data_IF_046424230039
#
_entry.id   IF_046424230039
#
_cell.length_a   1.000
_cell.length_b   1.000
_cell.length_c   1.000
_cell.angle_alpha   90.00
_cell.angle_beta   90.00
_cell.angle_gamma   90.00
#
_symmetry.space_group_name_H-M   'P 1'
#
loop_
_entity.id
_entity.type
_entity.pdbx_description
1 polymer ?
#
# COMPACT_ATOMS: atom_id res chain seq x y z
N UNK A 1 -11.69 18.81 27.30
CA UNK A 1 -12.02 17.13 27.08
C UNK A 1 -12.05 16.71 25.76
N UNK A 2 -11.71 15.65 25.47
CA UNK A 2 -12.32 14.97 24.22
C UNK A 2 -14.07 15.01 24.03
N UNK A 3 -14.59 15.36 22.71
CA UNK A 3 -15.63 15.28 22.38
C UNK A 3 -16.09 14.04 21.25
N UNK A 4 -14.93 13.34 21.43
CA UNK A 4 -14.67 12.20 19.89
C UNK A 4 -16.18 11.44 20.56
N UNK A 5 -17.00 11.44 19.73
CA UNK A 5 -18.43 9.79 20.04
C UNK A 5 -18.17 8.59 20.55
N UNK A 6 -16.42 8.40 20.22
CA UNK A 6 -15.99 7.02 20.29
C UNK A 6 -14.71 6.80 21.96
N UNK A 7 -15.49 5.96 22.50
CA UNK A 7 -14.83 5.81 23.96
C UNK A 7 -13.68 5.61 24.30
N UNK A 8 -12.73 4.71 23.14
CA UNK A 8 -11.29 4.51 22.90
C UNK A 8 -10.44 5.78 22.47
N UNK A 9 -11.31 7.06 21.73
CA UNK A 9 -10.30 8.10 21.39
C UNK A 9 -10.67 9.10 22.62
N UNK A 10 -11.62 9.10 23.02
CA UNK A 10 -11.26 9.90 24.68
C UNK A 10 -10.49 9.33 25.12
N UNK A 11 -10.82 7.92 25.61
CA UNK A 11 -9.74 7.81 26.40
C UNK A 11 -7.95 7.69 26.07
N UNK A 12 -7.51 7.59 25.40
CA UNK A 12 -6.90 7.79 24.12
C UNK A 12 -6.15 9.03 24.26
N UNK A 13 -7.16 10.33 23.89
CA UNK A 13 -6.87 11.99 24.17
C UNK A 13 -6.32 12.26 25.31
N UNK A 14 -7.56 11.82 26.55
CA UNK A 14 -7.45 11.86 27.83
C UNK A 14 -6.20 11.47 28.40
N UNK A 15 -5.71 10.79 28.20
CA UNK A 15 -4.35 9.96 28.68
C UNK A 15 -3.15 10.63 28.11
N UNK A 16 -3.21 11.25 26.82
CA UNK A 16 -2.17 11.54 25.94
C UNK A 16 -2.07 13.04 26.83
N UNK A 17 -3.21 14.04 26.59
CA UNK A 17 -3.38 15.07 27.45
C UNK A 17 -2.45 15.21 28.96
N UNK A 18 -2.56 14.07 29.34
CA UNK A 18 -2.22 14.12 31.02
C UNK A 18 -0.74 13.86 30.87
N UNK A 19 0.04 13.13 29.87
CA UNK A 19 0.84 12.79 29.58
C UNK A 19 1.95 14.43 28.99
N UNK A 20 1.47 14.99 28.58
CA UNK A 20 2.14 16.28 28.01
C UNK A 20 2.08 16.90 28.87
N UNK A 21 1.03 17.40 29.76
CA UNK A 21 0.82 18.05 30.95
C UNK A 21 1.82 17.74 32.40
N UNK A 22 1.88 16.31 32.43
CA UNK A 22 3.07 16.20 33.43
C UNK A 22 4.08 16.06 33.09
N UNK A 23 4.48 16.03 31.30
CA UNK A 23 6.11 16.74 30.90
C UNK A 23 6.51 17.84 31.28
N UNK A 24 5.86 19.01 30.93
CA UNK A 24 5.88 20.61 31.41
C UNK A 24 5.09 20.43 32.52
N UNK A 25 5.29 19.79 33.85
CA UNK A 25 5.07 19.24 35.17
C UNK A 25 4.79 21.12 35.85
N UNK A 26 5.20 21.75 36.91
CA UNK A 26 4.61 22.54 37.59
C UNK A 26 4.99 24.07 36.79
N UNK A 27 5.91 23.96 35.54
CA UNK A 27 5.88 24.90 34.98
C UNK A 27 5.24 25.22 33.54
N UNK A 28 4.02 24.86 33.28
CA UNK A 28 3.73 24.81 32.22
C UNK A 28 2.96 26.08 31.70
N UNK A 29 3.43 26.40 31.02
CA UNK A 29 2.71 28.35 30.50
C UNK A 29 2.01 27.95 29.83
N UNK A 30 1.14 28.90 29.51
CA UNK A 30 -0.17 29.56 28.86
C UNK A 30 -0.20 29.18 27.29
N UNK A 31 1.03 29.32 27.32
CA UNK A 31 1.53 28.81 25.00
C UNK A 31 1.56 27.63 25.44
N UNK A 32 1.92 26.38 26.46
CA UNK A 32 2.67 25.63 26.75
C UNK A 32 1.17 24.53 26.26
N UNK A 33 0.37 25.45 27.07
CA UNK A 33 -1.07 24.89 27.25
C UNK A 33 -2.24 24.88 25.82
N UNK A 34 -2.02 25.90 25.08
CA UNK A 34 -2.60 26.13 24.09
C UNK A 34 -1.49 25.45 23.23
N UNK A 35 -0.73 24.57 23.19
CA UNK A 35 0.04 24.11 22.17
C UNK A 35 -0.57 22.61 22.70
N UNK A 36 -0.45 22.24 23.49
CA UNK A 36 -0.97 20.60 23.96
C UNK A 36 -2.61 20.85 23.20
N UNK A 37 -3.48 21.58 23.65
CA UNK A 37 -4.77 21.81 23.45
C UNK A 37 -4.85 21.47 22.22
N UNK A 38 -4.18 22.32 21.42
CA UNK A 38 -4.33 21.82 19.42
C UNK A 38 -4.00 20.49 19.41
N UNK A 39 -2.85 20.18 19.72
CA UNK A 39 -2.46 19.03 19.13
C UNK A 39 -3.21 17.57 20.07
N UNK A 40 -4.44 18.03 20.93
CA UNK A 40 -5.25 16.89 21.76
C UNK A 40 -6.82 17.16 20.47
N UNK A 41 -6.91 18.12 19.86
CA UNK A 41 -7.79 18.37 18.74
C UNK A 41 -7.21 17.87 17.63
N UNK A 42 -6.55 17.94 17.42
CA UNK A 42 -5.78 16.53 16.34
C UNK A 42 -5.97 15.73 16.05
N UNK A 43 -5.53 15.47 17.24
CA UNK A 43 -5.15 13.90 17.82
C UNK A 43 -6.69 13.23 17.90
N UNK A 44 -7.70 13.76 18.40
CA UNK A 44 -9.15 13.22 18.47
C UNK A 44 -9.64 13.49 16.72
N UNK A 45 -9.53 14.10 15.98
CA UNK A 45 -9.66 14.12 14.65
C UNK A 45 -9.53 12.86 13.73
N UNK A 46 -7.63 12.75 14.04
CA UNK A 46 -7.08 11.44 13.91
C UNK A 46 -7.59 9.76 14.11
N UNK A 47 -8.30 10.27 15.99
CA UNK A 47 -8.29 8.58 16.40
C UNK A 47 -9.75 8.56 15.84
N UNK A 48 -10.84 9.46 15.68
CA UNK A 48 -12.27 8.91 14.83
C UNK A 48 -12.02 8.70 13.84
N UNK A 49 -10.96 9.54 12.75
CA UNK A 49 -11.14 8.84 11.11
C UNK A 49 -10.43 7.64 11.60
N UNK A 50 -9.61 6.93 12.56
CA UNK A 50 -9.28 5.57 12.15
C UNK A 50 -10.56 4.98 13.06
N UNK A 51 -11.27 5.02 13.93
CA UNK A 51 -12.14 4.39 14.46
C UNK A 51 -13.51 4.23 13.36
N UNK A 52 -13.53 5.41 12.34
CA UNK A 52 -14.29 5.03 11.12
C UNK A 52 -14.39 4.37 9.98
N UNK A 53 -12.82 4.05 10.18
CA UNK A 53 -12.05 3.73 8.94
C UNK A 53 -11.87 1.88 9.62
N UNK A 54 -12.35 1.44 11.43
CA UNK A 54 -11.80 0.05 11.65
C UNK A 54 -13.55 -0.04 11.85
N UNK A 55 -14.84 0.50 11.93
CA UNK A 55 -16.02 0.55 11.43
C UNK A 55 -16.86 0.47 10.24
N UNK A 56 -16.20 0.63 8.82
CA UNK A 56 -16.71 0.54 8.07
C UNK A 56 -15.62 1.82 6.89
N UNK A 57 -16.31 2.51 6.19
CA UNK A 57 -15.36 2.80 4.39
C UNK A 57 -15.13 4.05 4.59
N UNK A 58 -14.36 4.47 4.39
CA UNK A 58 -13.83 5.74 4.47
C UNK A 58 -13.53 6.26 3.02
N UNK A 59 -14.39 7.76 2.90
CA UNK A 59 -14.38 8.46 1.99
C UNK A 59 -13.04 8.92 1.54
N UNK A 60 -12.49 9.69 0.50
CA UNK A 60 -11.01 9.86 -0.45
C UNK A 60 -10.81 10.76 0.61
N UNK A 61 -11.81 11.65 0.76
CA UNK A 61 -11.49 13.39 1.63
C UNK A 61 -11.26 12.62 2.65
N UNK A 62 -11.85 12.10 4.00
CA UNK A 62 -11.24 11.16 4.88
C UNK A 62 -9.69 11.22 5.21
N UNK A 63 -9.54 10.11 4.19
CA UNK A 63 -7.90 9.69 3.61
C UNK A 63 -7.48 10.99 3.46
N UNK A 64 -7.74 11.99 2.69
CA UNK A 64 -7.09 13.46 2.66
C UNK A 64 -7.11 13.76 3.88
N UNK A 65 -8.09 13.80 4.92
CA UNK A 65 -8.03 14.70 6.03
C UNK A 65 -7.21 13.64 7.10
N UNK A 66 -6.94 12.76 6.91
CA UNK A 66 -6.30 11.74 7.55
C UNK A 66 -3.95 11.96 7.97
N UNK A 67 -4.27 11.98 6.71
CA UNK A 67 -2.89 12.24 6.00
C UNK A 67 -1.97 13.84 6.41
N UNK A 68 -3.42 14.46 6.21
CA UNK A 68 -3.00 15.72 6.73
C UNK A 68 -2.92 16.06 8.29
N UNK A 69 -3.58 15.33 8.95
CA UNK A 69 -3.02 15.54 10.90
C UNK A 69 -2.23 14.49 11.01
N UNK A 70 -1.67 13.51 10.20
CA UNK A 70 -0.63 12.67 10.31
C UNK A 70 0.46 13.69 10.31
N UNK A 71 0.78 14.73 9.43
CA UNK A 71 1.76 16.04 9.15
C UNK A 71 2.04 16.30 10.31
N UNK A 72 0.71 17.51 10.73
CA UNK A 72 0.50 17.90 11.98
C UNK A 72 1.12 17.87 13.29
N UNK A 73 0.37 16.32 13.39
CA UNK A 73 0.88 15.66 14.57
C UNK A 73 2.53 15.29 14.76
N UNK A 74 2.86 14.85 13.47
CA UNK A 74 4.02 13.75 13.66
C UNK A 74 5.36 14.82 14.31
N UNK A 75 5.55 15.75 14.14
CA UNK A 75 6.69 16.37 14.81
C UNK A 75 6.38 16.05 16.23
N UNK A 76 5.57 16.29 16.60
CA UNK A 76 5.25 16.16 18.55
C UNK A 76 5.57 14.60 18.45
N UNK A 77 5.38 13.64 18.18
CA UNK A 77 5.31 11.94 18.00
C UNK A 77 6.91 11.74 17.05
N UNK A 78 8.10 11.52 17.77
CA UNK A 78 9.21 11.40 17.25
C UNK A 78 9.30 9.95 16.51
N UNK A 79 8.44 9.02 17.07
CA UNK A 79 8.97 7.71 16.34
C UNK A 79 7.08 7.56 15.27
N UNK A 80 7.28 6.90 14.51
CA UNK A 80 6.06 7.00 13.58
C UNK A 80 5.18 5.14 13.94
N UNK A 81 5.91 4.51 14.66
CA UNK A 81 5.16 3.18 15.31
C UNK A 81 4.44 3.76 16.58
N UNK A 82 4.91 4.48 17.21
CA UNK A 82 4.15 4.66 19.15
C UNK A 82 2.94 5.82 18.51
N UNK A 83 3.24 6.23 17.40
CA UNK A 83 2.29 7.83 17.16
C UNK A 83 0.79 7.04 15.83
N UNK A 84 1.46 5.50 15.57
CA UNK A 84 0.27 4.12 14.64
C UNK A 84 -0.46 4.04 15.42
N UNK A 85 0.23 3.39 16.56
CA UNK A 85 -0.32 2.91 17.34
C UNK A 85 -1.04 3.61 18.36
N UNK A 86 -0.74 4.86 18.55
CA UNK A 86 -1.43 5.88 19.51
C UNK A 86 -2.93 5.96 19.10
N UNK A 87 -2.45 6.55 17.46
CA UNK A 87 -4.10 7.09 16.86
C UNK A 87 -4.99 6.06 16.39
N UNK A 88 -4.35 4.54 16.36
CA UNK A 88 -4.62 3.39 15.66
C UNK A 88 -6.20 2.61 17.60
N UNK A 89 -5.19 3.25 18.53
CA UNK A 89 -5.48 2.74 19.65
C UNK A 89 -5.12 0.94 20.31
N UNK A 90 -4.13 1.07 19.23
CA UNK A 90 -3.74 -0.52 18.91
C UNK A 90 -2.02 -0.51 20.37
N UNK A 91 -2.10 -1.55 21.26
CA UNK A 91 -0.81 -1.73 21.69
C UNK A 91 0.36 -2.10 20.83
N UNK A 92 -0.10 -2.83 20.08
CA UNK A 92 0.94 -3.87 19.25
C UNK A 92 0.29 -3.65 17.78
N UNK A 93 1.33 -3.05 16.92
CA UNK A 93 1.52 -2.90 16.01
C UNK A 93 2.83 -3.23 15.47
N UNK A 94 2.59 -4.46 14.52
CA UNK A 94 3.89 -4.46 13.96
C UNK A 94 4.25 -3.67 12.78
N UNK A 95 5.55 -4.11 12.53
CA UNK A 95 6.42 -3.14 11.88
C UNK A 95 5.83 -3.26 10.35
N UNK A 96 5.73 -4.39 9.79
CA UNK A 96 5.02 -4.51 8.63
C UNK A 96 3.27 -3.55 8.95
N UNK A 97 2.49 -3.78 9.84
CA UNK A 97 1.44 -2.95 9.69
C UNK A 97 1.60 -1.46 10.14
N UNK A 98 2.38 -0.82 10.81
CA UNK A 98 3.27 0.44 10.31
C UNK A 98 3.57 1.07 9.45
N UNK A 99 4.35 0.14 8.44
CA UNK A 99 4.68 0.23 6.92
C UNK A 99 3.28 0.59 6.30
N UNK A 100 2.37 -0.23 6.30
CA UNK A 100 1.33 -0.60 5.75
C UNK A 100 0.19 0.78 6.02
N UNK A 101 0.79 1.14 7.51
CA UNK A 101 -0.75 2.51 7.50
C UNK A 101 0.33 3.75 6.77
N UNK A 102 1.28 3.73 7.09
CA UNK A 102 1.83 4.90 6.23
C UNK A 102 2.11 4.83 4.87
N UNK A 103 1.70 3.73 4.04
CA UNK A 103 1.51 4.04 2.45
C UNK A 103 0.16 3.92 2.25
N UNK A 104 -0.55 3.59 3.16
CA UNK A 104 -1.96 3.72 2.88
C UNK A 104 -2.30 5.70 3.25
N UNK A 105 -1.89 6.31 4.24
CA UNK A 105 -2.08 7.59 4.16
C UNK A 105 -0.59 8.73 3.21
N UNK A 106 -0.30 7.67 1.89
CA UNK A 106 0.53 8.37 0.93
C UNK A 106 1.66 9.13 1.20
N UNK A 107 2.08 8.11 2.83
CA UNK A 107 3.42 8.99 3.32
C UNK A 107 4.69 7.83 3.12
N UNK A 108 5.66 8.11 3.86
CA UNK A 108 6.99 7.17 4.02
C UNK A 108 8.19 8.10 4.94
N UNK A 109 8.31 7.87 6.32
CA UNK A 109 9.08 7.78 7.16
C UNK A 109 10.74 7.63 6.49
N UNK A 110 11.43 9.11 6.58
CA UNK A 110 12.83 8.40 5.94
C UNK A 110 13.88 8.54 7.62
N UNK A 111 15.03 8.08 6.89
CA UNK A 111 15.67 7.78 8.57
C UNK A 111 16.12 9.65 8.44
N UNK A 112 16.37 9.30 9.77
CA UNK A 112 15.96 11.08 10.46
C UNK A 112 14.98 11.39 10.83
N UNK A 113 13.85 10.83 10.66
CA UNK A 113 12.51 10.78 11.43
C UNK A 113 12.10 12.16 10.81
N UNK A 114 11.58 12.17 9.49
CA UNK A 114 11.39 13.05 8.70
C UNK A 114 9.78 12.71 7.76
N UNK A 115 8.87 12.76 7.60
CA UNK A 115 7.82 12.17 6.49
C UNK A 115 7.89 12.81 5.23
N UNK A 116 8.12 11.91 4.70
CA UNK A 116 8.26 12.55 3.18
C UNK A 116 6.50 11.76 2.11
N UNK A 117 5.39 12.92 1.94
CA UNK A 117 4.04 12.32 1.36
C UNK A 117 5.24 11.81 -0.40
N UNK A 118 4.64 10.38 -0.84
CA UNK A 118 4.84 9.89 -1.77
C UNK A 118 3.29 9.88 -2.65
N UNK A 119 2.23 9.65 -2.12
CA UNK A 119 1.49 10.08 -3.07
C UNK A 119 0.22 10.26 -2.36
N UNK A 120 -1.19 10.38 -3.55
CA UNK A 120 -2.53 10.36 -2.65
C UNK A 120 -2.87 9.22 -1.75
N UNK A 121 -3.70 9.30 -0.41
CA UNK A 121 -4.05 8.96 0.47
C UNK A 121 -4.94 7.60 -0.38
N UNK A 122 -5.02 6.30 0.16
CA UNK A 122 -5.80 5.29 -1.01
C UNK A 122 -6.93 5.30 0.75
N UNK A 123 -8.44 5.44 0.42
CA UNK A 123 -9.28 5.61 1.58
C UNK A 123 -9.49 3.81 1.51
N UNK A 124 -9.37 2.97 0.29
CA UNK A 124 -9.97 1.60 1.12
C UNK A 124 -8.25 0.55 1.62
N UNK A 125 -7.05 1.06 1.21
CA UNK A 125 -5.88 0.76 1.83
C UNK A 125 -6.01 0.85 3.38
N UNK A 126 -6.31 2.33 3.79
CA UNK A 126 -6.48 2.97 5.08
C UNK A 126 -7.78 1.90 5.94
N UNK A 127 -8.37 1.39 5.33
CA UNK A 127 -9.60 0.92 6.15
C UNK A 127 -8.82 -0.70 6.11
N UNK A 128 -8.71 -1.31 5.10
CA UNK A 128 -7.61 -2.31 5.27
C UNK A 128 -7.03 -2.39 6.18
N UNK A 129 -6.05 -1.47 6.50
CA UNK A 129 -4.96 -1.90 7.83
C UNK A 129 -5.58 -1.57 8.88
N UNK A 130 -6.50 -0.35 9.09
CA UNK A 130 -6.85 -0.17 10.70
C UNK A 130 -7.90 -0.96 11.21
N UNK A 131 -8.55 -1.97 10.14
CA UNK A 131 -9.66 -3.03 10.78
C UNK A 131 -8.88 -4.17 10.89
N UNK A 132 -7.59 -4.29 10.47
CA UNK A 132 -6.31 -5.75 11.22
C UNK A 132 -5.66 -5.34 12.02
N UNK A 133 -6.34 -5.07 13.55
CA UNK A 133 -5.66 -4.85 14.79
C UNK A 133 -4.94 -5.35 15.20
N UNK A 134 -5.30 -6.97 14.73
CA UNK A 134 -4.07 -7.73 15.85
C UNK A 134 -3.89 -9.10 14.75
N UNK A 135 -3.07 -10.12 14.27
CA UNK A 135 -2.84 -11.04 13.38
C UNK A 135 -3.48 -11.02 12.09
N UNK A 136 -3.63 -10.63 11.15
CA UNK A 136 -3.68 -11.47 9.79
C UNK A 136 -3.17 -11.29 8.82
N UNK A 137 -2.59 -12.32 8.39
CA UNK A 137 -1.82 -12.33 6.96
C UNK A 137 -2.53 -12.28 6.03
N UNK A 138 -1.99 -11.15 5.03
CA UNK A 138 -1.86 -10.48 3.54
C UNK A 138 -3.12 -9.90 3.63
N UNK A 139 -3.13 -8.33 3.89
CA UNK A 139 -3.44 -7.39 3.48
C UNK A 139 -2.99 -6.10 3.04
N UNK A 140 -1.46 -6.03 3.29
CA UNK A 140 -0.72 -4.75 2.64
C UNK A 140 0.50 -4.79 2.09
N UNK A 141 0.40 -5.26 1.53
CA UNK A 141 1.66 -4.63 0.51
C UNK A 141 1.25 -4.26 -0.99
N UNK A 142 -0.15 -3.49 -1.50
CA UNK A 142 -0.52 -3.50 -2.32
C UNK A 142 -0.70 -2.09 -2.58
N UNK A 143 -0.70 -1.07 -2.11
CA UNK A 143 -0.89 0.39 -2.04
C UNK A 143 -0.16 1.20 -2.05
N UNK A 144 1.71 0.97 -1.92
CA UNK A 144 2.72 2.15 -1.74
C UNK A 144 3.68 2.10 -3.12
N UNK A 145 4.09 1.07 -3.40
CA UNK A 145 5.29 1.10 -4.56
C UNK A 145 5.32 0.13 -5.41
N UNK A 146 4.37 -0.61 -5.97
CA UNK A 146 3.44 -1.15 -6.97
C UNK A 146 3.07 -1.24 -8.12
N UNK A 147 2.73 0.48 -8.20
CA UNK A 147 2.15 1.07 -9.37
C UNK A 147 2.40 1.75 -10.27
N UNK A 148 3.89 2.11 -10.11
CA UNK A 148 4.51 3.24 -11.20
C UNK A 148 4.86 2.96 -12.64
N UNK A 149 5.88 1.57 -12.96
CA UNK A 149 6.41 0.61 -13.56
C UNK A 149 6.52 -0.54 -13.46
N UNK A 150 6.72 -1.03 -15.00
CA UNK A 150 6.98 -2.74 -15.06
C UNK A 150 8.62 -2.35 -15.38
N UNK A 151 9.82 -2.53 -14.65
CA UNK A 151 11.44 -2.83 -14.95
C UNK A 151 11.22 -3.85 -16.07
N UNK A 152 11.69 -3.73 -17.05
CA UNK A 152 12.08 -4.78 -18.56
C UNK A 152 13.78 -4.56 -18.80
N UNK A 153 14.13 -5.79 -17.62
CA UNK A 153 15.37 -5.89 -18.05
C UNK A 153 15.79 -6.64 -19.21
N UNK A 154 17.25 -6.59 -20.16
CA UNK A 154 17.25 -7.18 -21.34
C UNK A 154 17.46 -8.74 -21.15
N UNK A 155 18.00 -9.19 -19.89
CA UNK A 155 18.16 -10.35 -19.21
C UNK A 155 16.38 -11.03 -18.72
N UNK A 156 15.72 -10.55 -18.63
CA UNK A 156 14.28 -11.33 -18.32
C UNK A 156 13.50 -11.53 -19.38
N UNK A 157 14.30 -9.96 -21.19
CA UNK A 157 13.16 -10.13 -21.94
C UNK A 157 14.25 -11.16 -22.88
N UNK A 158 15.07 -11.30 -22.87
CA UNK A 158 15.57 -13.09 -23.69
C UNK A 158 15.25 -14.04 -22.47
N UNK A 159 15.28 -14.24 -21.61
CA UNK A 159 14.29 -15.55 -21.33
C UNK A 159 12.92 -15.32 -21.81
N UNK A 160 11.55 -14.50 -21.90
CA UNK A 160 10.54 -14.10 -22.65
C UNK A 160 11.02 -14.64 -23.65
N UNK A 161 11.74 -13.84 -24.77
CA UNK A 161 11.83 -14.22 -26.38
C UNK A 161 12.28 -16.15 -26.25
N UNK A 162 13.18 -16.44 -25.34
CA UNK A 162 13.47 -17.89 -25.93
C UNK A 162 12.53 -18.68 -25.38
N UNK A 163 11.55 -18.56 -24.50
CA UNK A 163 10.20 -19.62 -24.10
C UNK A 163 9.34 -19.26 -24.67
N UNK A 164 8.82 -17.67 -24.95
CA UNK A 164 7.52 -17.33 -24.86
C UNK A 164 6.87 -16.65 -26.29
N UNK A 165 7.95 -16.65 -27.21
CA UNK A 165 8.34 -15.99 -28.84
C UNK A 165 8.88 -17.22 -29.09
N UNK A 166 9.36 -18.28 -29.19
CA UNK A 166 10.25 -18.94 -29.49
C UNK A 166 9.24 -20.21 -30.57
N UNK A 167 8.14 -20.30 -30.60
CA UNK A 167 7.46 -21.14 -31.40
C UNK A 167 7.24 -22.57 -30.57
N UNK A 168 7.61 -22.95 -29.69
CA UNK A 168 7.51 -24.06 -29.02
C UNK A 168 6.27 -24.47 -28.24
N UNK A 169 5.60 -25.57 -28.22
CA UNK A 169 4.57 -26.04 -28.16
C UNK A 169 4.22 -26.75 -26.26
N UNK A 170 5.18 -26.25 -26.05
CA UNK A 170 6.09 -26.64 -24.47
C UNK A 170 5.24 -25.44 -23.33
N UNK A 171 5.35 -24.35 -23.97
CA UNK A 171 5.34 -22.98 -23.57
C UNK A 171 3.96 -22.54 -23.98
N UNK A 172 2.93 -21.52 -23.52
CA UNK A 172 2.36 -20.78 -24.02
C UNK A 172 3.10 -19.63 -25.28
N UNK A 173 2.67 -19.47 -26.02
CA UNK A 173 3.07 -18.46 -27.24
C UNK A 173 2.87 -17.14 -27.54
N UNK A 174 3.85 -16.34 -27.66
CA UNK A 174 2.47 -15.03 -27.65
C UNK A 174 2.86 -14.79 -29.52
N UNK A 175 1.75 -14.46 -30.44
CA UNK A 175 1.78 -14.15 -31.77
C UNK A 175 2.52 -12.73 -32.04
N UNK A 176 2.78 -12.37 -30.88
CA UNK A 176 3.12 -10.12 -31.41
C UNK A 176 4.46 -10.51 -31.13
N UNK A 177 5.09 -9.32 -32.02
CA UNK A 177 6.34 -9.05 -32.20
C UNK A 177 7.49 -8.62 -30.45
N UNK A 178 8.72 -9.00 -30.31
CA UNK A 178 9.00 -8.46 -28.79
C UNK A 178 8.88 -7.00 -29.03
N UNK A 179 9.06 -6.56 -29.86
CA UNK A 179 8.99 -4.77 -29.86
C UNK A 179 7.41 -4.40 -29.77
N UNK A 180 6.42 -4.85 -30.04
CA UNK A 180 5.41 -4.81 -29.71
C UNK A 180 4.79 -4.94 -28.61
N UNK A 181 5.33 -6.42 -27.81
CA UNK A 181 5.33 -7.26 -26.22
C UNK A 181 5.96 -5.92 -25.84
N UNK A 182 7.12 -5.55 -25.86
CA UNK A 182 7.84 -4.53 -24.79
C UNK A 182 6.68 -2.35 -25.11
N UNK A 183 6.26 -2.63 -25.93
CA UNK A 183 5.20 -1.56 -26.24
C UNK A 183 4.24 -2.05 -25.04
N UNK A 184 3.64 -2.96 -25.44
CA UNK A 184 2.85 -2.80 -24.47
C UNK A 184 2.81 -3.08 -22.60
N UNK A 185 3.83 -3.90 -22.31
CA UNK A 185 4.21 -3.73 -21.09
C UNK A 185 5.32 -2.85 -20.54
N UNK A 186 5.52 -1.36 -21.17
CA UNK A 186 5.56 -0.20 -20.98
C UNK A 186 4.57 0.50 -20.50
N UNK A 187 3.08 0.51 -21.63
CA UNK A 187 2.11 1.24 -21.75
C UNK A 187 1.00 1.21 -20.59
N UNK A 188 0.58 2.94 -19.78
CA UNK A 188 0.66 3.15 -18.78
C UNK A 188 -0.88 2.03 -18.56
N UNK A 189 -1.73 1.46 -19.35
CA UNK A 189 -3.14 0.61 -19.11
C UNK A 189 -2.37 -0.52 -18.61
N UNK A 190 -0.98 -1.12 -18.70
CA UNK A 190 -0.57 -1.89 -18.20
C UNK A 190 0.14 -2.15 -17.17
N UNK A 191 0.84 -0.90 -16.96
CA UNK A 191 1.62 -0.51 -16.06
C UNK A 191 0.05 -0.37 -14.47
N UNK A 192 -0.52 0.44 -14.93
CA UNK A 192 -1.74 0.58 -13.59
C UNK A 192 -2.79 -0.88 -13.33
N UNK A 193 -2.35 -2.11 -13.87
CA UNK A 193 -2.95 -3.02 -13.84
C UNK A 193 -2.80 -3.59 -11.78
N UNK A 194 -3.86 -3.62 -11.79
CA UNK A 194 -3.99 -4.58 -10.24
C UNK A 194 -3.32 -5.67 -10.23
N UNK A 195 -2.21 -5.52 -8.91
CA UNK A 195 -2.50 -6.99 -8.64
C UNK A 195 -3.22 -8.39 -8.12
N UNK A 196 -3.53 -9.30 -9.10
CA UNK A 196 -4.96 -10.27 -9.36
C UNK A 196 -4.40 -11.61 -8.38
N UNK A 197 -3.18 -11.32 -7.67
CA UNK A 197 -2.55 -12.48 -7.17
C UNK A 197 -1.24 -12.55 -6.83
N UNK A 198 -0.92 -13.22 -5.65
CA UNK A 198 0.92 -13.58 -5.59
C UNK A 198 0.59 -15.24 -5.19
N UNK A 199 2.42 -15.39 -5.63
CA UNK A 199 2.45 -17.07 -5.85
C UNK A 199 3.84 -16.92 -5.24
N UNK A 200 3.90 -17.92 -4.36
CA UNK A 200 5.67 -18.19 -3.61
C UNK A 200 6.63 -18.89 -4.81
N UNK A 201 7.48 -18.45 -5.18
CA UNK A 201 8.53 -18.99 -6.16
C UNK A 201 9.94 -19.27 -5.06
N UNK A 202 10.44 -20.24 -5.48
CA UNK A 202 12.46 -20.58 -5.44
C UNK A 202 12.76 -18.81 -4.86
N UNK A 203 12.52 -18.35 -6.00
CA UNK A 203 12.87 -16.71 -5.95
C UNK A 203 12.04 -15.57 -5.26
N UNK A 204 11.74 -16.41 -4.42
CA UNK A 204 10.78 -15.48 -3.41
C UNK A 204 8.87 -14.93 -4.26
N UNK A 205 8.29 -14.07 -3.68
CA UNK A 205 7.10 -13.53 -4.28
C UNK A 205 6.66 -13.29 -5.28
N UNK A 206 5.88 -13.58 -6.19
CA UNK A 206 5.75 -13.42 -7.44
C UNK A 206 4.21 -12.41 -7.68
N UNK A 207 4.49 -11.26 -8.20
CA UNK A 207 3.02 -11.02 -8.07
C UNK A 207 2.59 -10.69 -9.54
N UNK A 208 1.21 -11.22 -9.67
CA UNK A 208 0.49 -11.42 -10.88
C UNK A 208 -0.29 -10.28 -11.07
N UNK A 209 -0.19 -9.56 -12.76
CA UNK A 209 -1.32 -9.11 -13.36
C UNK A 209 -1.98 -9.97 -14.72
N UNK A 210 -3.06 -9.42 -15.11
CA UNK A 210 -3.67 -9.85 -15.93
C UNK A 210 -4.11 -8.64 -17.08
N UNK A 211 -3.79 -8.86 -18.09
CA UNK A 211 -3.88 -7.70 -19.10
C UNK A 211 -4.98 -8.50 -20.38
N UNK A 212 -6.02 -8.30 -20.58
CA UNK A 212 -6.72 -8.73 -22.10
C UNK A 212 -6.30 -7.23 -22.88
N UNK A 213 -5.62 -7.82 -24.06
CA UNK A 213 -5.68 -7.24 -24.87
C UNK A 213 -6.78 -6.59 -25.82
N UNK A 214 -7.53 -7.00 -25.69
CA UNK A 214 -8.71 -6.85 -26.70
C UNK A 214 -8.66 -7.92 -28.13
N UNK A 215 -7.80 -8.29 -28.09
CA UNK A 215 -7.17 -9.22 -29.35
C UNK A 215 -6.81 -10.21 -29.00
N UNK A 216 -6.70 -11.52 -29.95
CA UNK A 216 -5.84 -12.40 -29.79
C UNK A 216 -4.36 -12.01 -30.08
N UNK A 217 -3.51 -12.63 -28.50
CA UNK A 217 -1.75 -11.91 -28.72
C UNK A 217 -1.07 -13.16 -28.20
N UNK A 218 -1.87 -14.22 -28.37
CA UNK A 218 -1.04 -15.53 -28.61
C UNK A 218 -1.96 -16.94 -28.13
N UNK A 219 -0.93 -17.98 -27.83
CA UNK A 219 -2.02 -19.16 -27.49
C UNK A 219 -1.35 -19.77 -25.91
N UNK A 220 -2.82 -20.08 -25.04
CA UNK A 220 -2.34 -20.50 -23.36
C UNK A 220 -1.93 -22.02 -23.29
N UNK A 221 -1.35 -22.19 -22.94
CA UNK A 221 -0.39 -23.71 -22.80
C UNK A 221 -1.48 -24.20 -21.65
N UNK A 222 -2.11 -23.50 -20.45
CA UNK A 222 -2.83 -24.00 -19.66
C UNK A 222 -4.28 -24.16 -19.84
N UNK A 223 -4.35 -23.65 -21.19
CA UNK A 223 -5.68 -24.08 -21.97
C UNK A 223 -5.81 -24.74 -23.23
N UNK A 224 -5.03 -25.76 -22.95
CA UNK A 224 -4.97 -26.71 -24.19
C UNK A 224 -4.13 -26.03 -25.42
N UNK A 225 -3.73 -25.14 -25.18
CA UNK A 225 -2.87 -24.37 -26.01
C UNK A 225 -4.04 -23.54 -27.28
N UNK A 226 -4.88 -22.93 -26.53
CA UNK A 226 -6.16 -22.72 -27.37
C UNK A 226 -5.48 -20.72 -27.49
N UNK A 227 -6.36 -20.09 -28.47
CA UNK A 227 -5.95 -19.05 -28.40
C UNK A 227 -6.58 -17.96 -27.29
N UNK A 228 -6.02 -16.90 -27.06
CA UNK A 228 -6.04 -15.79 -25.88
C UNK A 228 -6.06 -14.92 -26.08
N UNK A 229 -6.80 -13.52 -25.61
CA UNK A 229 -6.81 -12.14 -25.40
C UNK A 229 -5.76 -11.62 -24.04
N UNK A 230 -5.64 -12.55 -23.61
CA UNK A 230 -5.15 -12.40 -22.10
C UNK A 230 -3.73 -12.67 -22.05
N UNK A 231 -2.78 -11.84 -21.15
CA UNK A 231 -1.52 -12.58 -20.84
C UNK A 231 -1.24 -11.93 -19.39
N UNK A 232 -0.22 -13.31 -18.94
CA UNK A 232 -0.12 -12.79 -17.26
C UNK A 232 1.46 -12.52 -17.20
N UNK A 233 1.37 -11.62 -16.42
CA UNK A 233 2.28 -10.49 -16.32
C UNK A 233 2.78 -10.79 -14.76
N UNK A 234 4.28 -11.11 -14.66
CA UNK A 234 4.48 -11.77 -13.23
C UNK A 234 5.92 -10.77 -13.00
N UNK A 235 5.49 -9.81 -11.88
CA UNK A 235 7.00 -8.67 -11.36
C UNK A 235 7.19 -9.41 -9.78
N UNK A 236 8.12 -9.06 -9.45
CA UNK A 236 9.07 -9.12 -8.08
C UNK A 236 8.27 -8.02 -7.04
N UNK A 237 8.78 -7.88 -6.01
CA UNK A 237 8.38 -7.00 -5.31
C UNK A 237 8.86 -5.35 -5.38
N UNK A 238 10.08 -5.51 -6.09
CA UNK A 238 10.50 -3.82 -6.71
C UNK A 238 9.72 -4.00 -8.03
N UNK A 239 8.77 -4.81 -8.71
CA UNK A 239 8.18 -4.13 -9.68
C UNK A 239 9.04 -4.47 -11.03
N UNK A 240 10.20 -5.37 -10.74
CA UNK A 240 10.72 -5.81 -12.05
C UNK A 240 10.25 -6.94 -12.56
N UNK A 241 10.02 -7.18 -13.81
CA UNK A 241 9.70 -8.35 -14.78
C UNK A 241 10.29 -9.16 -14.86
N UNK A 242 9.49 -10.45 -14.15
CA UNK A 242 10.27 -12.14 -14.06
C UNK A 242 9.95 -12.85 -15.03
N UNK A 243 8.71 -12.63 -15.48
CA UNK A 243 8.34 -13.01 -16.73
C UNK A 243 6.67 -12.52 -17.08
N UNK A 244 6.03 -12.99 -18.47
CA UNK A 244 4.96 -12.68 -18.83
C UNK A 244 5.23 -14.04 -19.91
N UNK A 245 3.32 -13.97 -20.30
CA UNK A 245 3.19 -15.54 -21.45
C UNK A 245 1.40 -15.17 -21.53
N UNK A 246 1.38 -15.49 -22.53
CA UNK A 246 -0.50 -15.32 -22.96
C UNK A 246 -0.99 -16.67 -22.25
N UNK A 247 -2.13 -16.88 -21.85
CA UNK A 247 -3.25 -17.53 -20.91
C UNK A 247 -2.84 -16.42 -19.49
N UNK A 248 -3.76 -17.50 -18.91
CA UNK A 248 -3.90 -17.42 -16.96
C UNK A 248 -3.15 -18.74 -16.07
N UNK A 249 -2.45 -17.93 -15.66
CA UNK A 249 -1.76 -19.40 -14.47
C UNK A 249 -2.63 -19.86 -13.50
N UNK A 250 -2.87 -21.09 -13.74
CA UNK A 250 -3.81 -21.75 -13.37
C UNK A 250 -3.50 -22.28 -11.67
#
# INVERSE_FOLDING_TARGET
MSHSPFANVRRTVSQENARLVNVCGANCTAEDLQRIDRQMVALEQAGNLAEIAQRGVMTSQQAQQMAQLVFELYPGYGNAESFAQLITGQSSLTGEAVSRFWAAVGVIPIAGGVLKKVGEPSAEALVAVLKVGDAAKGFASDAGRVGSRINLSNEVMEHVIARHLSGKSNASQFLLSEVELRSILSSQSVVDLPIVRSIESAGGIRYLREFDAGRVIGTDRFNGNQATSVMTIMTDRFGNLVSTFPGLLK
#
